data_IF_540020416594
#
_entry.id   IF_540020416594
#
_cell.length_a   1.000
_cell.length_b   1.000
_cell.length_c   1.000
_cell.angle_alpha   90.00
_cell.angle_beta   90.00
_cell.angle_gamma   90.00
#
_symmetry.space_group_name_H-M   'P 1'
#
loop_
_entity.id
_entity.type
_entity.pdbx_description
1 polymer ?
#
# COMPACT_ATOMS: atom_id res chain seq x y z
N UNK A 1 -67.15 -35.96 -5.25
CA UNK A 1 -67.28 -35.93 -6.79
C UNK A 1 -66.12 -34.66 -7.41
N UNK A 2 -64.88 -34.07 -7.41
CA UNK A 2 -64.30 -33.57 -7.80
C UNK A 2 -62.61 -33.80 -8.51
N UNK A 3 -62.83 -33.86 -9.60
CA UNK A 3 -61.56 -34.68 -9.99
C UNK A 3 -60.40 -33.72 -9.99
N UNK A 4 -58.93 -34.66 -9.16
CA UNK A 4 -57.91 -34.11 -8.97
C UNK A 4 -57.00 -33.77 -10.77
N UNK A 5 -57.06 -32.92 -11.33
CA UNK A 5 -56.07 -33.14 -12.85
C UNK A 5 -54.45 -32.85 -12.36
N UNK A 6 -54.02 -34.15 -12.39
CA UNK A 6 -52.20 -34.41 -12.80
C UNK A 6 -51.88 -33.71 -14.27
N UNK A 7 -51.17 -32.89 -14.59
CA UNK A 7 -50.16 -31.91 -15.44
C UNK A 7 -48.99 -32.92 -15.07
N UNK A 8 -48.80 -34.01 -16.47
CA UNK A 8 -47.37 -34.66 -16.36
C UNK A 8 -46.70 -33.90 -17.41
N UNK A 9 -45.44 -33.33 -16.90
CA UNK A 9 -44.70 -32.28 -18.02
C UNK A 9 -43.45 -33.36 -18.42
N UNK A 10 -43.70 -33.96 -19.33
CA UNK A 10 -42.33 -34.99 -19.81
C UNK A 10 -41.22 -33.95 -20.55
N UNK A 11 -40.35 -33.65 -19.82
CA UNK A 11 -38.93 -32.82 -20.58
C UNK A 11 -38.14 -34.05 -21.36
N UNK A 12 -38.79 -33.71 -22.63
CA UNK A 12 -37.96 -33.89 -23.55
C UNK A 12 -36.10 -33.54 -23.81
N UNK A 13 -34.98 -34.41 -23.30
CA UNK A 13 -33.77 -34.16 -23.26
C UNK A 13 -33.32 -33.91 -24.44
N UNK A 14 -32.95 -33.62 -25.42
CA UNK A 14 -32.46 -33.12 -26.71
C UNK A 14 -30.53 -33.04 -26.02
N UNK A 15 -30.56 -34.54 -26.27
CA UNK A 15 -28.88 -34.95 -26.51
C UNK A 15 -28.24 -33.80 -27.25
N UNK A 16 -27.34 -32.90 -26.72
CA UNK A 16 -26.36 -32.14 -27.09
C UNK A 16 -25.24 -33.01 -27.27
N UNK A 17 -24.66 -33.29 -28.46
CA UNK A 17 -23.38 -33.89 -28.54
C UNK A 17 -21.89 -33.42 -28.31
N UNK A 18 -21.32 -34.39 -27.19
CA UNK A 18 -20.17 -33.34 -26.50
C UNK A 18 -18.86 -33.58 -27.71
N UNK A 19 -18.79 -32.53 -27.91
CA UNK A 19 -18.04 -31.82 -28.69
C UNK A 19 -16.39 -32.35 -27.92
N UNK A 20 -15.69 -33.14 -27.79
CA UNK A 20 -13.83 -33.30 -27.08
C UNK A 20 -13.38 -32.05 -28.09
N UNK A 21 -12.85 -31.26 -26.77
CA UNK A 21 -12.57 -30.53 -26.71
C UNK A 21 -10.81 -31.06 -26.10
N UNK A 22 -10.01 -30.80 -26.98
CA UNK A 22 -8.81 -31.39 -26.75
C UNK A 22 -8.18 -29.90 -25.99
N UNK A 23 -7.89 -30.10 -24.66
CA UNK A 23 -7.04 -30.31 -23.87
C UNK A 23 -5.61 -29.48 -24.72
N UNK A 24 -5.78 -28.84 -25.04
CA UNK A 24 -4.22 -28.25 -25.23
C UNK A 24 -3.30 -27.36 -24.21
N UNK A 25 -2.84 -28.12 -23.88
CA UNK A 25 -1.99 -27.75 -22.59
C UNK A 25 -1.60 -25.96 -22.85
N UNK A 26 -2.24 -25.22 -22.36
CA UNK A 26 -1.44 -24.37 -22.28
C UNK A 26 -0.10 -23.82 -21.42
N UNK A 27 1.02 -23.51 -22.51
CA UNK A 27 1.98 -23.28 -21.92
C UNK A 27 1.95 -22.09 -21.48
N UNK A 28 2.28 -22.41 -20.00
CA UNK A 28 2.75 -20.73 -19.34
C UNK A 28 3.70 -20.77 -20.43
N UNK A 29 3.56 -19.68 -20.73
CA UNK A 29 5.12 -18.97 -21.42
C UNK A 29 5.83 -18.44 -20.88
N UNK A 30 6.59 -19.60 -21.12
CA UNK A 30 8.21 -19.80 -20.64
C UNK A 30 8.66 -18.26 -20.94
N UNK A 31 9.11 -17.20 -20.36
CA UNK A 31 10.21 -16.40 -20.39
C UNK A 31 11.24 -16.87 -20.27
N UNK A 32 11.79 -16.75 -21.78
CA UNK A 32 12.77 -17.15 -22.41
C UNK A 32 14.06 -16.40 -21.60
N UNK A 33 14.82 -16.84 -20.38
CA UNK A 33 15.84 -16.52 -19.79
C UNK A 33 16.99 -16.66 -20.46
N UNK A 34 17.47 -15.30 -21.98
CA UNK A 34 18.57 -15.31 -21.79
C UNK A 34 19.42 -14.64 -21.74
N UNK A 35 20.36 -15.01 -21.20
CA UNK A 35 21.38 -14.28 -20.11
C UNK A 35 21.26 -12.77 -20.02
N UNK A 36 20.92 -12.31 -19.67
CA UNK A 36 20.87 -10.60 -18.76
C UNK A 36 21.97 -11.08 -17.91
N UNK A 37 23.03 -9.74 -17.96
CA UNK A 37 23.93 -9.69 -16.98
C UNK A 37 23.61 -10.47 -15.38
N UNK A 38 24.09 -11.10 -14.83
CA UNK A 38 23.63 -11.78 -13.63
C UNK A 38 23.40 -9.90 -12.42
N UNK A 39 21.96 -9.79 -12.68
CA UNK A 39 21.41 -8.55 -11.81
C UNK A 39 21.60 -9.24 -10.25
N UNK A 40 22.15 -7.68 -9.30
CA UNK A 40 22.89 -8.03 -8.51
C UNK A 40 22.32 -6.98 -7.23
N UNK A 41 22.13 -7.26 -6.24
CA UNK A 41 22.01 -6.56 -5.25
C UNK A 41 23.33 -5.17 -4.88
N UNK A 42 23.51 -4.22 -4.72
CA UNK A 42 24.43 -3.39 -4.36
C UNK A 42 24.26 -2.92 -2.98
N UNK A 43 25.18 -2.20 -2.48
CA UNK A 43 25.30 -1.08 -1.36
C UNK A 43 25.09 -2.04 0.08
N UNK A 44 25.83 -3.54 0.15
CA UNK A 44 25.58 -3.92 1.58
C UNK A 44 24.32 -4.59 1.71
N UNK A 45 23.40 -4.70 1.10
CA UNK A 45 22.02 -5.58 0.61
C UNK A 45 22.70 -6.98 0.14
N UNK A 46 21.48 -8.16 0.37
CA UNK A 46 22.06 -9.28 0.06
C UNK A 46 22.70 -9.85 -1.10
N UNK A 47 23.43 -10.69 -1.50
CA UNK A 47 23.53 -10.98 -2.33
C UNK A 47 23.09 -10.87 -3.69
N UNK A 48 21.94 -11.94 -3.43
CA UNK A 48 20.74 -12.16 -4.74
C UNK A 48 19.31 -11.23 -4.24
N UNK A 49 19.11 -11.12 -5.97
CA UNK A 49 17.56 -10.13 -5.68
C UNK A 49 16.48 -11.02 -5.11
N UNK A 50 16.07 -10.11 -4.37
CA UNK A 50 14.46 -10.91 -4.30
C UNK A 50 13.54 -10.86 -5.48
N UNK A 51 13.84 -9.98 -6.49
CA UNK A 51 12.95 -9.95 -7.13
C UNK A 51 13.43 -9.32 -8.52
N UNK A 52 13.38 -9.46 -9.52
CA UNK A 52 14.22 -8.88 -11.00
C UNK A 52 12.37 -8.63 -11.79
N UNK A 53 12.56 -7.68 -12.57
CA UNK A 53 11.59 -7.41 -13.32
C UNK A 53 12.73 -6.81 -14.77
N UNK A 54 12.18 -7.38 -15.62
CA UNK A 54 12.40 -6.35 -17.24
C UNK A 54 11.45 -6.32 -17.78
N UNK A 55 12.24 -4.57 -18.54
CA UNK A 55 11.25 -3.90 -19.41
C UNK A 55 11.33 -4.52 -20.71
N UNK A 56 9.97 -3.78 -21.48
CA UNK A 56 10.22 -4.45 -22.93
C UNK A 56 11.58 -3.88 -24.00
N UNK A 57 12.43 -3.21 -23.29
CA UNK A 57 13.66 -2.76 -24.31
C UNK A 57 14.67 -3.73 -23.35
N UNK A 58 14.49 -4.62 -22.72
CA UNK A 58 15.73 -5.33 -22.11
C UNK A 58 16.42 -4.95 -21.27
N UNK A 59 16.20 -3.71 -20.62
CA UNK A 59 16.29 -2.33 -19.53
C UNK A 59 15.75 -3.84 -18.36
N UNK A 60 16.24 -3.96 -17.48
CA UNK A 60 16.03 -4.98 -16.33
C UNK A 60 15.88 -3.86 -14.59
N UNK A 61 15.58 -4.04 -13.68
CA UNK A 61 15.81 -3.67 -12.41
C UNK A 61 15.90 -5.20 -11.75
N UNK A 62 16.31 -4.96 -10.17
CA UNK A 62 16.67 -5.72 -9.20
C UNK A 62 15.87 -4.99 -7.91
N UNK A 63 15.18 -5.98 -7.26
CA UNK A 63 14.93 -5.50 -6.13
C UNK A 63 15.55 -6.62 -4.65
N UNK A 64 16.37 -5.33 -3.94
CA UNK A 64 16.74 -6.55 -2.59
C UNK A 64 16.22 -5.68 -1.78
N UNK A 65 16.01 -6.73 -0.26
CA UNK A 65 15.47 -6.15 1.20
C UNK A 65 14.95 -7.50 1.30
N UNK A 66 13.71 -7.19 2.19
CA UNK A 66 12.94 -8.58 2.59
C UNK A 66 11.32 -8.26 1.74
N UNK A 67 11.02 -9.32 2.05
CA UNK A 67 9.64 -9.89 1.63
C UNK A 67 8.37 -10.54 2.25
N UNK A 68 7.84 -10.21 2.80
CA UNK A 68 7.24 -11.44 3.72
C UNK A 68 5.45 -11.48 3.29
N UNK A 69 5.23 -12.46 2.76
CA UNK A 69 3.14 -12.59 1.97
C UNK A 69 2.92 -11.37 1.13
N UNK A 70 4.19 -11.16 -0.05
CA UNK A 70 3.88 -9.83 -0.72
C UNK A 70 4.13 -8.58 -0.90
N UNK A 71 4.59 -8.55 0.78
CA UNK A 71 4.99 -7.14 1.33
C UNK A 71 6.24 -7.02 1.33
N UNK A 72 6.37 -5.77 0.99
CA UNK A 72 8.35 -5.76 1.14
C UNK A 72 8.39 -4.24 2.15
N UNK A 73 9.82 -4.24 2.69
CA UNK A 73 10.25 -3.75 3.55
C UNK A 73 11.93 -3.26 3.93
N UNK A 74 12.52 -2.70 4.32
CA UNK A 74 14.02 -2.03 3.72
C UNK A 74 14.58 -3.27 2.72
N UNK A 75 14.30 -2.27 1.91
CA UNK A 75 14.37 -2.78 0.35
C UNK A 75 15.03 -1.71 -0.26
N UNK A 76 16.00 -2.24 -1.81
CA UNK A 76 16.39 -1.21 -2.89
C UNK A 76 16.01 -1.76 -3.92
N UNK A 77 15.80 -0.83 -4.74
CA UNK A 77 15.61 -0.95 -6.27
C UNK A 77 16.84 -0.41 -6.83
N UNK A 78 17.47 -1.54 -7.32
CA UNK A 78 18.49 -1.02 -8.62
C UNK A 78 18.81 -1.31 -9.84
N UNK A 79 19.32 -0.30 -10.91
CA UNK A 79 19.39 -0.48 -12.08
C UNK A 79 20.34 -1.52 -12.64
N UNK A 80 20.10 -2.67 -13.17
CA UNK A 80 20.90 -3.75 -13.57
C UNK A 80 21.91 -3.81 -14.77
N UNK A 81 22.08 -2.41 -15.50
CA UNK A 81 23.08 -2.07 -16.23
C UNK A 81 23.92 -1.41 -15.53
N UNK A 82 23.45 -0.10 -15.08
CA UNK A 82 24.23 0.78 -13.92
C UNK A 82 24.96 0.42 -12.97
N UNK A 83 24.44 -0.14 -11.86
CA UNK A 83 24.62 -0.60 -10.71
C UNK A 83 24.37 0.16 -9.30
N UNK A 84 23.35 1.34 -10.07
CA UNK A 84 23.09 2.39 -9.16
C UNK A 84 22.03 1.82 -8.94
N UNK A 85 21.20 2.92 -7.28
CA UNK A 85 20.44 2.51 -6.63
C UNK A 85 19.26 3.69 -6.94
N UNK A 86 18.30 3.03 -7.50
CA UNK A 86 16.65 4.32 -7.93
C UNK A 86 15.94 4.62 -7.00
N UNK A 87 16.13 3.74 -6.01
CA UNK A 87 14.97 4.20 -5.02
C UNK A 87 15.32 3.31 -3.81
N UNK A 88 15.02 3.59 -2.33
CA UNK A 88 14.86 3.08 -1.52
C UNK A 88 14.05 2.76 -0.31
N UNK A 89 14.10 2.11 0.36
CA UNK A 89 12.79 1.83 1.43
C UNK A 89 13.41 1.71 2.96
N UNK A 90 12.92 2.17 3.50
CA UNK A 90 14.01 1.66 4.94
C UNK A 90 12.61 0.52 6.03
N UNK A 91 13.16 0.02 6.77
CA UNK A 91 12.57 -1.01 7.65
C UNK A 91 11.07 -0.47 8.33
N UNK A 92 10.71 0.74 8.59
CA UNK A 92 9.41 1.22 8.82
C UNK A 92 8.30 1.34 8.01
N UNK A 93 8.81 1.41 6.32
CA UNK A 93 7.82 1.47 5.38
C UNK A 93 7.35 -0.56 5.29
N UNK A 94 6.13 0.11 4.92
CA UNK A 94 5.58 -1.19 4.06
C UNK A 94 4.83 -0.87 2.97
N UNK A 95 5.34 -1.66 1.47
CA UNK A 95 5.45 -1.61 0.15
C UNK A 95 4.50 -2.77 -0.49
N UNK A 96 3.82 -2.37 -1.63
CA UNK A 96 3.60 -3.78 -2.18
C UNK A 96 3.82 -3.33 -3.64
N UNK A 97 4.56 -4.20 -4.47
CA UNK A 97 4.91 -3.84 -5.69
C UNK A 97 4.06 -5.01 -6.63
N UNK A 98 3.59 -3.89 -7.56
CA UNK A 98 3.04 -4.26 -9.08
C UNK A 98 3.29 -4.11 -10.14
N UNK A 99 3.94 -5.25 -11.40
CA UNK A 99 4.96 -4.98 -12.50
C UNK A 99 4.06 -5.03 -13.66
N UNK A 100 3.36 -4.01 -14.37
CA UNK A 100 2.66 -3.90 -15.66
C UNK A 100 3.31 -2.86 -16.63
N UNK A 101 3.13 -2.93 -17.95
CA UNK A 101 3.49 -2.08 -18.92
C UNK A 101 4.24 -1.34 -18.94
N UNK A 102 5.27 -1.62 -18.67
CA UNK A 102 6.89 -1.07 -18.51
C UNK A 102 6.73 0.07 -17.24
N UNK A 103 5.95 -0.47 -16.28
CA UNK A 103 6.15 0.29 -14.97
C UNK A 103 5.87 -0.72 -13.95
N UNK A 104 7.03 -0.10 -12.85
CA UNK A 104 7.27 -1.12 -11.46
C UNK A 104 6.51 0.02 -10.77
N UNK A 105 5.02 -0.25 -10.43
CA UNK A 105 4.21 0.45 -9.08
C UNK A 105 4.78 0.27 -7.67
N UNK A 106 5.21 1.10 -6.97
CA UNK A 106 5.93 0.78 -5.37
C UNK A 106 4.78 2.05 -4.32
N UNK A 107 3.31 0.79 -4.12
CA UNK A 107 2.37 1.80 -3.14
C UNK A 107 3.13 1.35 -1.61
N UNK A 108 3.04 2.51 -0.88
CA UNK A 108 3.16 2.43 0.48
C UNK A 108 2.25 2.18 1.50
N UNK A 109 2.08 1.05 1.65
CA UNK A 109 1.13 1.17 2.74
C UNK A 109 1.27 1.34 4.46
N UNK A 110 0.54 2.15 4.86
CA UNK A 110 0.45 2.47 6.66
C UNK A 110 -0.81 2.14 6.99
N UNK A 111 -0.62 1.33 8.27
CA UNK A 111 -1.37 1.12 9.65
C UNK A 111 -2.33 2.14 10.01
N UNK A 112 -3.10 2.66 9.47
CA UNK A 112 -4.19 3.67 10.40
C UNK A 112 -5.45 3.44 10.72
N UNK A 113 -6.28 3.88 11.89
CA UNK A 113 -7.46 3.92 12.56
C UNK A 113 -8.76 4.34 10.91
N UNK A 114 -9.61 3.79 10.33
CA UNK A 114 -10.02 4.28 9.05
C UNK A 114 -11.73 4.43 8.86
N UNK A 115 -12.52 3.39 10.25
CA UNK A 115 -13.49 3.45 10.25
C UNK A 115 -14.00 3.52 11.86
N UNK A 116 -15.68 3.81 11.09
CA UNK A 116 -16.22 4.86 12.97
C UNK A 116 -15.91 3.70 14.60
N UNK A 117 -15.46 2.53 14.53
CA UNK A 117 -14.97 1.80 15.39
C UNK A 117 -13.29 2.29 15.20
N UNK A 118 -12.38 2.99 15.05
CA UNK A 118 -11.45 3.03 15.23
C UNK A 118 -10.31 1.87 14.69
N UNK A 119 -11.58 0.81 13.78
CA UNK A 119 -10.11 -0.53 13.67
C UNK A 119 -9.14 0.27 12.58
N UNK A 120 -7.94 -0.45 12.71
CA UNK A 120 -6.30 -0.34 11.99
C UNK A 120 -6.72 -1.23 10.73
N UNK A 121 -6.42 -0.37 9.71
CA UNK A 121 -6.21 -0.84 8.43
C UNK A 121 -5.25 -0.42 7.58
N UNK A 122 -4.70 -1.57 6.92
CA UNK A 122 -3.68 -1.31 6.03
C UNK A 122 -4.18 -0.28 4.52
N UNK A 123 -3.54 0.96 4.44
CA UNK A 123 -4.51 1.86 3.57
C UNK A 123 -3.03 2.45 2.68
N UNK A 124 -3.67 2.63 1.47
CA UNK A 124 -2.53 3.34 0.72
C UNK A 124 -1.98 4.74 0.50
N UNK A 125 -1.28 5.05 1.21
CA UNK A 125 -0.46 6.43 1.36
C UNK A 125 0.40 7.28 0.64
N UNK A 126 1.09 6.41 -0.23
CA UNK A 126 1.77 7.13 -1.27
C UNK A 126 2.19 5.50 -2.22
N UNK A 127 2.42 6.61 -3.89
CA UNK A 127 2.36 6.37 -5.07
C UNK A 127 4.10 6.14 -5.53
N UNK A 128 4.75 5.35 -5.85
CA UNK A 128 6.31 5.52 -6.53
C UNK A 128 6.12 4.61 -7.87
N UNK A 129 6.14 5.59 -8.68
CA UNK A 129 6.62 4.42 -10.36
C UNK A 129 7.84 4.52 -10.48
N UNK A 130 8.53 3.44 -11.45
CA UNK A 130 9.74 3.44 -12.07
C UNK A 130 9.18 3.05 -13.40
N UNK A 131 9.71 3.89 -14.40
CA UNK A 131 9.63 3.78 -15.38
C UNK A 131 11.01 3.62 -16.44
N UNK A 132 10.67 3.37 -18.10
CA UNK A 132 11.73 3.74 -18.84
C UNK A 132 11.52 5.01 -19.33
N UNK A 133 12.49 6.25 -19.79
CA UNK A 133 11.97 7.22 -20.72
C UNK A 133 13.38 7.48 -21.22
N UNK A 134 13.74 7.60 -22.42
CA UNK A 134 14.88 7.53 -23.28
C UNK A 134 15.77 6.73 -23.11
N UNK A 135 15.44 4.93 -23.20
CA UNK A 135 16.45 3.89 -23.21
C UNK A 135 16.85 4.20 -21.06
N UNK A 136 16.37 4.78 -20.43
CA UNK A 136 16.93 5.19 -19.21
C UNK A 136 16.27 4.55 -17.75
N UNK A 137 16.53 3.42 -17.43
CA UNK A 137 15.20 3.45 -16.05
C UNK A 137 15.12 4.81 -15.39
N UNK A 138 13.77 5.44 -14.72
CA UNK A 138 13.60 6.30 -14.06
C UNK A 138 12.95 5.74 -13.06
N UNK A 139 12.89 6.67 -11.43
CA UNK A 139 11.97 7.30 -11.03
C UNK A 139 11.29 8.24 -11.07
N UNK A 140 9.81 8.41 -11.38
CA UNK A 140 9.03 9.54 -11.00
C UNK A 140 8.67 10.14 -9.79
N UNK A 141 9.38 9.85 -9.06
CA UNK A 141 9.05 10.31 -7.36
C UNK A 141 8.30 9.65 -6.74
N UNK A 142 7.67 9.35 -5.13
CA UNK A 142 6.98 9.16 -4.48
C UNK A 142 5.75 9.99 -4.59
N UNK A 143 4.71 10.08 -4.55
CA UNK A 143 3.20 10.76 -4.39
C UNK A 143 2.55 10.38 -3.47
N UNK A 144 1.65 11.21 -2.63
CA UNK A 144 0.74 10.48 -2.10
C UNK A 144 -0.34 10.79 -2.65
N UNK A 145 -1.12 9.26 -2.31
CA UNK A 145 -2.45 8.79 -2.84
C UNK A 145 -3.29 9.60 -1.74
N UNK A 146 -4.60 10.03 -2.63
CA UNK A 146 -6.26 10.43 -1.55
C UNK A 146 -6.25 9.27 -0.85
N UNK A 147 -6.55 9.43 1.03
CA UNK A 147 -6.88 8.45 1.66
C UNK A 147 -8.73 8.44 1.77
N UNK A 148 -8.87 7.47 1.67
CA UNK A 148 -10.48 7.19 1.57
C UNK A 148 -10.98 6.31 2.88
N UNK A 149 -11.87 7.41 4.16
CA UNK A 149 -12.10 7.04 5.04
C UNK A 149 -13.35 6.50 5.54
N UNK A 150 -13.80 5.70 6.24
CA UNK A 150 -15.34 6.03 6.74
C UNK A 150 -15.56 5.99 8.06
N UNK A 151 -15.32 7.17 8.63
CA UNK A 151 -15.21 8.08 9.81
C UNK A 151 -16.47 8.94 9.69
N UNK A 152 -17.65 8.49 10.45
CA UNK A 152 -18.59 9.83 10.07
C UNK A 152 -18.18 11.11 10.54
N UNK A 153 -18.66 12.43 10.20
CA UNK A 153 -18.68 13.41 11.03
C UNK A 153 -18.89 13.57 12.64
N UNK A 154 -19.93 12.79 13.00
CA UNK A 154 -20.42 12.75 14.64
C UNK A 154 -19.06 12.13 14.90
N UNK A 155 -18.91 10.72 14.81
CA UNK A 155 -17.37 10.30 15.22
C UNK A 155 -16.09 10.82 15.48
N UNK A 156 -16.12 11.76 14.14
CA UNK A 156 -14.68 12.98 14.34
C UNK A 156 -15.40 13.91 15.23
N UNK A 157 -15.95 14.25 15.64
CA UNK A 157 -16.49 15.50 16.41
C UNK A 157 -16.18 14.74 17.97
N UNK A 158 -16.89 14.02 18.12
CA UNK A 158 -16.86 13.25 19.34
C UNK A 158 -15.72 13.04 20.17
N UNK A 159 -14.33 12.32 18.87
CA UNK A 159 -13.11 11.93 19.16
C UNK A 159 -12.65 13.58 19.86
N UNK A 160 -12.97 14.43 18.94
CA UNK A 160 -12.39 15.65 19.00
C UNK A 160 -12.33 16.37 20.17
N UNK A 161 -14.16 16.70 20.70
CA UNK A 161 -14.37 16.98 21.60
C UNK A 161 -13.86 16.41 23.08
N UNK A 162 -13.37 14.97 23.00
CA UNK A 162 -13.43 14.38 23.88
C UNK A 162 -12.04 14.55 24.54
N UNK A 163 -10.45 14.83 23.39
CA UNK A 163 -9.44 16.03 23.70
C UNK A 163 -9.24 16.91 24.42
N UNK A 164 -10.67 17.56 24.24
CA UNK A 164 -10.39 19.15 25.09
C UNK A 164 -11.20 19.08 26.39
N UNK A 165 -11.48 17.80 26.71
CA UNK A 165 -12.09 17.18 28.22
C UNK A 165 -11.29 16.86 28.81
N UNK A 166 -10.90 16.98 30.20
CA UNK A 166 -9.96 15.80 31.39
C UNK A 166 -10.31 14.03 31.03
N UNK A 167 -11.25 13.90 30.16
CA UNK A 167 -11.33 12.27 30.20
C UNK A 167 -10.44 11.77 28.94
N UNK A 168 -9.81 12.56 27.96
CA UNK A 168 -8.55 12.01 27.17
C UNK A 168 -7.70 11.04 27.83
N UNK A 169 -7.48 11.23 29.08
CA UNK A 169 -6.11 10.01 29.83
C UNK A 169 -6.75 8.79 29.85
N UNK A 170 -8.14 7.99 29.23
CA UNK A 170 -8.56 7.14 28.74
C UNK A 170 -8.27 6.36 27.75
N UNK A 171 -7.33 7.05 26.85
CA UNK A 171 -7.46 7.04 25.22
C UNK A 171 -5.79 6.85 25.34
N UNK A 172 -4.97 5.74 25.07
CA UNK A 172 -3.63 5.18 24.66
C UNK A 172 -3.45 7.00 23.85
N UNK A 173 -2.18 7.15 23.81
CA UNK A 173 -1.58 8.21 23.18
C UNK A 173 -1.31 7.01 21.90
N UNK A 174 -0.58 6.39 21.81
CA UNK A 174 -0.85 5.89 19.78
C UNK A 174 -2.22 5.96 19.04
N UNK A 175 -3.45 5.63 20.20
CA UNK A 175 -4.45 6.05 19.44
C UNK A 175 -4.58 7.33 19.40
N UNK A 176 -4.71 7.89 20.31
CA UNK A 176 -4.44 9.81 19.89
C UNK A 176 -3.83 9.93 18.63
N UNK A 177 -2.75 10.22 18.63
CA UNK A 177 -1.64 10.12 17.46
C UNK A 177 -2.15 9.70 16.23
N UNK A 178 -2.52 8.06 15.91
CA UNK A 178 -3.10 7.90 14.80
C UNK A 178 -4.27 7.94 14.40
N UNK A 179 -5.29 8.36 15.44
CA UNK A 179 -6.58 9.52 15.04
C UNK A 179 -6.45 10.66 14.23
N UNK A 180 -5.49 11.47 14.89
CA UNK A 180 -5.29 12.77 14.48
C UNK A 180 -4.52 12.75 13.15
N UNK A 181 -3.91 12.00 13.61
CA UNK A 181 -3.24 11.86 11.84
C UNK A 181 -3.99 11.69 11.23
N UNK A 182 -4.67 10.08 10.77
CA UNK A 182 -5.68 9.91 9.62
C UNK A 182 -6.69 11.17 9.31
N UNK A 183 -7.00 11.92 10.28
CA UNK A 183 -8.31 13.17 10.19
C UNK A 183 -7.62 13.90 8.90
N UNK A 184 -6.04 14.02 9.84
CA UNK A 184 -5.09 15.65 9.40
C UNK A 184 -5.37 15.34 8.03
N UNK A 185 -4.40 13.84 7.58
CA UNK A 185 -4.63 13.31 6.45
C UNK A 185 -5.73 13.86 5.21
N UNK A 186 -7.09 13.78 5.77
CA UNK A 186 -8.35 14.08 5.51
C UNK A 186 -8.74 15.34 5.19
N UNK A 187 -8.29 15.57 5.99
CA UNK A 187 -8.42 17.48 5.89
C UNK A 187 -9.34 18.09 6.79
N UNK A 188 -9.18 17.50 7.98
CA UNK A 188 -9.85 18.00 9.05
C UNK A 188 -9.08 18.99 9.63
N UNK A 189 -9.05 19.74 9.77
CA UNK A 189 -8.43 20.86 10.10
C UNK A 189 -8.59 21.05 11.58
N UNK A 190 -9.09 20.73 12.49
CA UNK A 190 -9.34 20.89 14.23
C UNK A 190 -8.12 19.57 14.63
N UNK A 191 -8.43 18.50 13.61
CA UNK A 191 -7.63 17.28 13.81
C UNK A 191 -6.13 18.09 13.90
N UNK A 192 -6.04 18.39 12.85
CA UNK A 192 -3.89 19.54 12.21
C UNK A 192 -3.93 19.97 13.53
N UNK A 193 -4.56 21.01 13.37
CA UNK A 193 -4.29 21.88 14.58
C UNK A 193 -4.05 21.55 16.39
N UNK A 194 -4.64 20.09 16.47
CA UNK A 194 -4.50 19.98 17.61
C UNK A 194 -2.93 18.76 17.78
N UNK A 195 -2.98 17.85 16.52
CA UNK A 195 -1.53 17.29 16.61
C UNK A 195 -0.52 18.09 17.18
N UNK A 196 -0.78 19.32 15.57
CA UNK A 196 0.32 20.11 15.56
C UNK A 196 0.91 21.05 17.05
N UNK A 197 0.01 21.17 17.88
CA UNK A 197 -0.24 21.84 19.23
C UNK A 197 0.26 20.55 20.18
N UNK A 198 0.32 18.96 20.32
CA UNK A 198 0.30 17.80 21.28
C UNK A 198 1.57 18.31 21.82
N UNK A 199 2.61 18.01 21.43
CA UNK A 199 3.70 18.22 21.61
C UNK A 199 4.14 19.12 23.01
N UNK A 200 3.47 19.97 23.09
CA UNK A 200 3.63 21.18 23.55
C UNK A 200 2.57 21.00 25.10
N UNK A 201 1.37 20.39 24.78
CA UNK A 201 0.78 20.19 25.68
C UNK A 201 0.95 19.27 27.01
N UNK A 202 1.35 19.77 27.85
CA UNK A 202 1.64 19.13 29.55
C UNK A 202 1.06 18.05 29.55
N UNK A 203 -0.44 17.94 29.08
CA UNK A 203 -1.20 16.40 29.87
C UNK A 203 -0.56 15.17 28.63
N UNK A 204 0.16 15.48 27.30
CA UNK A 204 0.43 14.06 26.61
C UNK A 204 2.27 14.02 27.13
N UNK A 205 2.85 12.94 27.65
CA UNK A 205 4.14 12.51 27.44
C UNK A 205 4.53 12.16 26.05
N UNK A 206 5.05 12.85 25.34
CA UNK A 206 6.03 12.32 23.94
C UNK A 206 7.15 11.74 24.23
N UNK A 207 7.28 10.23 25.03
CA UNK A 207 8.77 9.90 24.74
C UNK A 207 8.51 8.97 23.81
N UNK A 208 9.96 8.25 23.61
CA UNK A 208 10.38 6.94 23.08
C UNK A 208 9.59 7.10 21.55
N UNK A 209 8.55 5.41 21.23
CA UNK A 209 8.40 5.40 20.34
C UNK A 209 7.05 6.19 19.99
N UNK A 210 6.27 6.85 20.59
CA UNK A 210 5.40 8.56 21.07
C UNK A 210 6.08 9.26 19.82
N UNK A 211 7.37 9.71 20.46
CA UNK A 211 7.56 11.17 20.01
C UNK A 211 8.00 10.72 18.44
N UNK A 212 8.57 9.40 17.65
CA UNK A 212 8.98 9.04 16.84
C UNK A 212 7.57 9.09 16.11
N UNK A 213 6.18 8.66 16.43
CA UNK A 213 5.15 8.52 15.85
C UNK A 213 4.57 9.88 15.69
N UNK A 214 5.15 10.75 16.35
CA UNK A 214 4.16 12.17 16.68
C UNK A 214 5.53 12.85 15.13
N UNK A 215 6.64 12.77 15.43
CA UNK A 215 7.74 12.96 14.08
C UNK A 215 6.99 12.59 12.67
N UNK A 216 6.56 11.58 12.89
CA UNK A 216 6.45 10.61 11.36
C UNK A 216 5.14 10.95 11.20
N UNK A 217 4.39 11.11 12.15
CA UNK A 217 2.65 11.56 11.21
C UNK A 217 3.14 13.27 11.11
N UNK A 218 3.94 14.21 11.70
CA UNK A 218 3.51 15.71 11.34
C UNK A 218 4.43 15.69 9.97
N UNK A 219 5.36 14.86 9.15
CA UNK A 219 6.30 14.63 8.36
C UNK A 219 5.49 14.01 7.29
N UNK A 220 4.79 13.52 7.57
CA UNK A 220 3.12 12.77 6.79
C UNK A 220 2.70 13.79 6.27
N UNK A 221 2.63 14.81 6.79
CA UNK A 221 1.45 15.26 6.36
C UNK A 221 2.12 17.02 6.00
N UNK A 222 3.19 17.75 6.36
CA UNK A 222 3.95 17.87 5.76
C UNK A 222 4.03 18.31 3.95
N UNK A 223 4.49 16.23 4.21
CA UNK A 223 5.06 16.20 2.46
C UNK A 223 4.10 16.16 1.57
N UNK A 224 2.66 15.81 2.18
CA UNK A 224 1.06 15.64 1.60
C UNK A 224 1.28 17.49 1.05
N UNK A 225 1.49 18.12 2.10
CA UNK A 225 0.89 19.91 2.17
C UNK A 225 2.04 20.76 0.84
N UNK A 226 3.25 19.97 0.46
CA UNK A 226 4.10 20.77 -0.23
C UNK A 226 3.47 20.70 -1.62
N UNK A 227 2.95 21.85 -2.23
CA UNK A 227 2.85 21.68 -3.85
C UNK A 227 3.72 20.81 -4.61
N UNK A 228 3.01 19.26 -5.30
CA UNK A 228 3.21 19.08 -5.89
C UNK A 228 3.58 19.81 -7.42
#
# INVERSE_FOLDING_TARGET
>A
MKSTLILILTFVFIGCKQKEINQKTINESSQKIENSKDCKCYNGLEEKPIKTYTFSDNNSISICGYEENNEYSEFGIFDCKTEKLISGYDAIQTCKLNFENDKLYIVELDKLPTNDKWEWNDIKVAEEIITIKNKSIISLGAKPLKVEINISEKTQTEFLDLLETENYKKVDVEEILARLEILSICGNERAKKKLYSIETDKNYILDGAYAEQYKDAIATIEWRNKKQ
#
